data_IF_316604960193
#
_entry.id   IF_316604960193
#
_cell.length_a   1.000
_cell.length_b   1.000
_cell.length_c   1.000
_cell.angle_alpha   90.00
_cell.angle_beta   90.00
_cell.angle_gamma   90.00
#
_symmetry.space_group_name_H-M   'P 1'
#
loop_
_entity.id
_entity.type
_entity.pdbx_description
1 polymer ?
#
# COMPACT_ATOMS: atom_id res chain seq x y z
N UNK A 1 -4.09 -24.40 -5.50
CA UNK A 1 -2.81 -23.52 -4.33
C UNK A 1 -1.99 -23.25 -5.13
N UNK A 2 -1.95 -21.63 -5.32
CA UNK A 2 -0.63 -20.88 -4.78
C UNK A 2 -0.33 -20.17 -3.63
N UNK A 3 0.64 -19.92 -3.29
CA UNK A 3 1.13 -18.99 -2.22
C UNK A 3 2.69 -18.89 -2.89
N UNK A 4 3.09 -17.63 -3.22
CA UNK A 4 3.71 -17.08 -3.31
C UNK A 4 4.00 -15.18 -4.22
N UNK A 5 4.84 -14.41 -3.31
CA UNK A 5 4.60 -13.12 -3.48
C UNK A 5 3.42 -12.17 -2.87
N UNK A 6 3.73 -11.09 -2.24
CA UNK A 6 2.79 -9.81 -1.69
C UNK A 6 2.77 -9.33 -2.64
N UNK A 7 1.67 -9.11 -3.88
CA UNK A 7 1.17 -8.78 -4.91
C UNK A 7 1.11 -7.22 -4.36
N UNK A 8 2.21 -6.25 -5.38
CA UNK A 8 1.84 -5.06 -4.81
C UNK A 8 0.53 -4.42 -5.42
N UNK A 9 0.40 -3.19 -5.02
CA UNK A 9 -0.54 -3.04 -5.10
C UNK A 9 -1.27 -2.66 -6.40
N UNK A 10 -0.15 -2.60 -7.06
CA UNK A 10 -0.47 -2.07 -8.95
C UNK A 10 -0.88 -3.59 -9.40
N UNK A 11 -0.07 -4.78 -9.42
CA UNK A 11 -0.73 -6.25 -9.56
C UNK A 11 -2.06 -6.58 -8.68
N UNK A 12 -2.74 -6.18 -7.53
CA UNK A 12 -3.97 -6.22 -7.36
C UNK A 12 -5.03 -5.18 -7.96
N UNK A 13 -4.69 -4.62 -7.90
CA UNK A 13 -5.67 -3.24 -8.98
C UNK A 13 -5.71 -3.73 -10.69
N UNK A 14 -4.66 -4.47 -11.29
CA UNK A 14 -4.23 -5.07 -12.35
C UNK A 14 -5.25 -6.17 -12.54
N UNK A 15 -5.14 -7.02 -11.58
CA UNK A 15 -5.81 -8.24 -11.71
C UNK A 15 -7.51 -7.82 -11.00
N UNK A 16 -7.75 -7.17 -10.85
CA UNK A 16 -9.55 -7.19 -10.57
C UNK A 16 -10.26 -6.17 -11.23
N UNK A 17 -9.31 -5.31 -12.18
CA UNK A 17 -9.58 -4.28 -13.30
C UNK A 17 -9.99 -5.00 -14.51
N UNK A 18 -8.95 -5.96 -14.96
CA UNK A 18 -8.72 -7.44 -15.72
C UNK A 18 -10.43 -7.99 -15.76
N UNK A 19 -10.98 -8.35 -14.10
CA UNK A 19 -12.32 -8.95 -13.62
C UNK A 19 -13.52 -8.08 -13.88
N UNK A 20 -13.45 -7.17 -13.33
CA UNK A 20 -14.64 -6.03 -13.28
C UNK A 20 -14.50 -5.32 -14.84
N UNK A 21 -13.76 -5.23 -15.85
CA UNK A 21 -13.52 -4.51 -16.77
C UNK A 21 -13.84 -3.49 -16.68
N UNK A 22 -13.52 -2.80 -15.51
CA UNK A 22 -13.69 -0.88 -14.85
C UNK A 22 -12.06 -0.65 -14.44
N UNK A 23 -11.99 0.41 -14.58
CA UNK A 23 -10.52 0.71 -13.33
C UNK A 23 -11.28 1.19 -11.76
N UNK A 24 -10.47 0.64 -10.81
CA UNK A 24 -10.35 0.55 -9.75
C UNK A 24 -10.81 1.80 -9.12
N UNK A 25 -11.54 2.47 -8.45
CA UNK A 25 -10.88 3.32 -7.46
C UNK A 25 -10.35 3.04 -5.94
N UNK A 26 -9.49 4.39 -5.83
CA UNK A 26 -8.80 4.03 -4.69
C UNK A 26 -9.57 3.22 -3.48
N UNK A 27 -10.75 3.57 -3.18
CA UNK A 27 -11.85 3.20 -2.17
C UNK A 27 -11.86 1.84 -2.16
N UNK A 28 -12.15 1.17 -3.46
CA UNK A 28 -11.71 -0.07 -3.63
C UNK A 28 -10.72 -0.98 -3.71
N UNK A 29 -9.53 -0.42 -3.91
CA UNK A 29 -8.75 -0.70 -3.78
C UNK A 29 -8.11 -0.61 -2.28
N UNK A 30 -8.60 -0.08 -1.50
CA UNK A 30 -8.52 0.12 -0.11
C UNK A 30 -8.76 -1.05 0.61
N UNK A 31 -10.09 -1.45 0.00
CA UNK A 31 -11.23 -2.44 0.79
C UNK A 31 -10.47 -3.62 0.18
N UNK A 32 -10.05 -4.19 -1.06
CA UNK A 32 -9.54 -5.33 -1.32
C UNK A 32 -8.36 -5.43 -0.70
N UNK A 33 -7.73 -4.34 -0.13
CA UNK A 33 -6.15 -5.10 0.42
C UNK A 33 -6.14 -5.07 2.17
N UNK A 34 -7.55 -4.34 2.46
CA UNK A 34 -6.95 -4.45 4.01
C UNK A 34 -8.27 -5.61 4.21
N UNK A 35 -9.04 -6.39 3.26
CA UNK A 35 -9.70 -7.39 3.74
C UNK A 35 -9.31 -8.86 3.55
N UNK A 36 -9.23 -9.83 4.94
CA UNK A 36 -8.92 -11.10 4.96
C UNK A 36 -9.81 -11.63 3.45
N UNK A 37 -9.30 -13.29 3.33
CA UNK A 37 -10.00 -13.93 1.99
C UNK A 37 -11.15 -14.43 2.46
N UNK A 38 -11.63 -13.84 3.91
CA UNK A 38 -12.82 -14.18 4.65
C UNK A 38 -14.13 -13.36 3.77
N UNK A 39 -13.08 -11.89 4.11
CA UNK A 39 -14.30 -10.71 3.66
C UNK A 39 -14.24 -10.27 5.10
N UNK A 40 -13.56 -10.35 6.14
CA UNK A 40 -13.19 -10.04 7.25
C UNK A 40 -11.92 -8.45 7.17
N UNK A 41 -12.19 -7.42 8.00
CA UNK A 41 -11.16 -6.32 8.05
C UNK A 41 -10.09 -7.14 8.53
N UNK A 42 -8.59 -6.78 8.07
CA UNK A 42 -7.39 -7.39 8.51
C UNK A 42 -7.23 -7.09 9.85
N UNK A 43 -7.90 -5.83 10.45
CA UNK A 43 -7.60 -5.01 12.08
C UNK A 43 -8.79 -4.62 12.15
N UNK A 44 -8.73 -4.37 13.68
CA UNK A 44 -10.10 -3.55 14.26
C UNK A 44 -10.05 -2.23 13.53
N UNK A 45 -8.66 -1.76 13.45
CA UNK A 45 -8.63 -0.33 13.02
C UNK A 45 -8.80 -0.33 11.70
N UNK A 46 -8.60 -0.82 10.85
CA UNK A 46 -9.22 -1.03 9.41
C UNK A 46 -10.57 -1.31 9.32
N UNK A 47 -11.27 -1.94 10.09
CA UNK A 47 -12.96 -1.79 10.05
C UNK A 47 -13.18 -0.70 10.35
N UNK A 48 -12.71 0.22 11.07
CA UNK A 48 -13.15 1.72 11.54
C UNK A 48 -12.99 2.03 10.40
N UNK A 49 -11.87 2.14 9.98
CA UNK A 49 -11.36 2.89 8.52
C UNK A 49 -12.26 3.11 7.58
N UNK A 50 -12.65 1.57 7.08
CA UNK A 50 -13.84 1.41 5.77
C UNK A 50 -15.04 2.06 6.17
N UNK A 51 -15.19 1.53 7.15
CA UNK A 51 -16.73 1.94 7.68
C UNK A 51 -16.97 3.34 7.61
N UNK A 52 -15.94 4.65 8.42
CA UNK A 52 -15.52 5.92 7.68
C UNK A 52 -15.50 6.17 6.31
N UNK A 53 -14.79 5.31 5.30
CA UNK A 53 -14.64 5.67 4.09
C UNK A 53 -15.49 5.66 3.29
N UNK A 54 -16.84 4.47 3.85
CA UNK A 54 -18.44 4.30 3.47
C UNK A 54 -19.26 5.53 3.35
N UNK A 55 -19.23 5.87 4.65
CA UNK A 55 -20.03 6.75 5.09
C UNK A 55 -19.87 8.09 4.37
N UNK A 56 -18.25 8.45 4.24
CA UNK A 56 -18.10 9.74 3.81
C UNK A 56 -18.38 9.37 2.36
N UNK A 57 -18.12 8.29 0.70
CA UNK A 57 -18.60 7.86 0.11
C UNK A 57 -20.37 8.30 -0.17
N UNK A 58 -20.71 7.86 0.62
CA UNK A 58 -22.33 8.34 0.74
C UNK A 58 -22.69 9.28 0.86
N UNK A 59 -21.45 10.49 1.68
CA UNK A 59 -21.82 11.68 1.42
C UNK A 59 -21.79 12.55 -0.10
N UNK A 60 -20.46 12.15 -0.11
CA UNK A 60 -20.07 12.84 -1.73
C UNK A 60 -20.69 12.11 -2.84
N UNK A 61 -21.48 11.08 -3.06
CA UNK A 61 -21.75 10.30 -4.09
C UNK A 61 -23.07 11.27 -3.54
N UNK A 62 -24.32 11.52 -2.49
CA UNK A 62 -25.36 12.26 -2.23
C UNK A 62 -24.96 14.13 -3.26
N UNK A 63 -24.06 14.80 -2.97
CA UNK A 63 -23.33 15.56 -3.38
C UNK A 63 -23.17 15.92 -5.26
N UNK A 64 -22.59 14.83 -5.36
CA UNK A 64 -21.97 14.45 -6.76
C UNK A 64 -23.56 14.74 -7.93
N UNK A 65 -24.47 13.56 -6.78
CA UNK A 65 -25.72 14.29 -7.42
C UNK A 65 -26.38 15.55 -7.70
N UNK A 66 -26.22 16.28 -7.11
CA UNK A 66 -26.47 17.86 -7.21
C UNK A 66 -25.77 18.37 -8.32
N UNK A 67 -24.20 18.21 -8.34
CA UNK A 67 -22.93 19.00 -8.65
C UNK A 67 -22.70 17.94 -10.42
N UNK A 68 -23.05 18.34 -11.24
CA UNK A 68 -22.50 17.24 -12.30
C UNK A 68 -21.57 17.25 -12.86
N UNK A 69 -20.37 18.37 -12.08
CA UNK A 69 -18.90 18.45 -12.63
C UNK A 69 -18.00 17.86 -11.82
N UNK A 70 -18.36 17.28 -11.12
CA UNK A 70 -17.40 17.20 -9.89
C UNK A 70 -16.99 15.30 -10.81
N UNK A 71 -15.91 15.39 -10.50
CA UNK A 71 -15.10 13.74 -11.74
C UNK A 71 -14.98 12.75 -10.04
N UNK A 72 -15.43 11.58 -10.59
CA UNK A 72 -15.60 10.55 -9.89
C UNK A 72 -14.08 9.89 -8.94
N UNK A 73 -13.17 10.13 -9.73
CA UNK A 73 -11.66 10.23 -9.51
C UNK A 73 -11.29 11.07 -8.13
N UNK A 74 -11.70 12.39 -8.28
CA UNK A 74 -11.59 13.55 -7.53
C UNK A 74 -12.23 13.55 -6.30
N UNK A 75 -13.11 13.12 -6.30
CA UNK A 75 -14.06 12.33 -4.99
C UNK A 75 -13.12 11.27 -4.38
N UNK A 76 -13.24 10.48 -4.99
CA UNK A 76 -12.09 9.21 -3.87
C UNK A 76 -10.63 10.10 -3.71
N UNK A 77 -10.26 10.32 -4.67
CA UNK A 77 -8.81 11.42 -4.02
C UNK A 77 -8.96 12.57 -2.68
N UNK A 78 -10.36 12.85 -2.77
CA UNK A 78 -10.68 13.77 -1.48
C UNK A 78 -10.88 13.24 -0.41
N UNK A 79 -11.97 12.07 -0.35
CA UNK A 79 -12.69 11.39 0.81
C UNK A 79 -11.25 10.27 1.11
N UNK A 80 -9.98 9.99 0.68
CA UNK A 80 -8.91 9.00 1.23
C UNK A 80 -7.92 10.45 2.13
N UNK A 81 -7.93 11.89 1.54
CA UNK A 81 -7.18 12.67 2.26
C UNK A 81 -8.33 13.04 3.27
N UNK A 82 -9.56 13.07 3.41
CA UNK A 82 -10.10 13.44 4.57
C UNK A 82 -10.52 12.02 5.77
N UNK A 83 -10.09 10.84 4.97
CA UNK A 83 -10.16 10.03 6.18
C UNK A 83 -8.70 9.56 6.72
N UNK A 84 -8.01 9.34 5.38
CA UNK A 84 -6.27 9.02 6.08
C UNK A 84 -5.69 10.23 6.37
N UNK A 85 -6.06 11.47 5.96
CA UNK A 85 -5.61 12.48 6.15
C UNK A 85 -4.40 13.20 4.75
N UNK A 86 -3.63 13.89 4.68
CA UNK A 86 -3.18 14.59 3.27
C UNK A 86 -1.78 13.31 3.66
N UNK A 87 -1.65 12.55 2.49
CA UNK A 87 0.03 11.72 2.26
C UNK A 87 0.81 12.32 2.29
N UNK A 88 2.17 12.07 4.08
CA UNK A 88 3.26 12.74 3.87
C UNK A 88 4.08 12.34 2.63
N UNK A 89 4.66 13.09 2.46
CA UNK A 89 5.66 12.83 1.36
C UNK A 89 6.85 11.47 2.15
N UNK A 90 7.45 10.72 1.12
CA UNK A 90 8.28 9.61 1.86
C UNK A 90 7.97 8.25 2.45
N UNK A 91 6.42 8.17 2.77
CA UNK A 91 5.51 7.37 3.56
C UNK A 91 4.62 6.38 2.68
N UNK A 92 4.20 5.60 2.57
CA UNK A 92 3.23 4.81 1.66
C UNK A 92 2.73 4.78 2.54
N UNK A 93 1.13 5.34 3.24
CA UNK A 93 0.43 4.93 4.12
C UNK A 93 -0.21 4.01 3.85
N UNK A 94 -0.14 2.98 3.11
CA UNK A 94 -0.51 1.53 3.19
C UNK A 94 0.43 0.54 3.34
N UNK A 95 1.60 1.13 4.16
CA UNK A 95 2.62 0.06 4.79
C UNK A 95 2.80 1.26 6.19
N UNK A 96 1.88 1.26 6.78
CA UNK A 96 1.52 1.44 8.14
C UNK A 96 1.72 0.29 8.97
N UNK A 97 0.85 -0.50 9.17
CA UNK A 97 0.17 -1.18 10.28
C UNK A 97 0.51 -2.84 9.27
N UNK A 98 1.48 -3.43 9.06
CA UNK A 98 2.11 -4.41 8.85
C UNK A 98 2.84 -5.25 9.91
N UNK A 99 3.02 -6.01 10.56
CA UNK A 99 4.08 -6.92 11.88
C UNK A 99 5.15 -5.82 10.80
N UNK A 100 6.04 -5.51 11.65
CA UNK A 100 7.35 -5.10 11.27
C UNK A 100 8.27 -6.51 11.51
N UNK A 101 9.94 -5.85 10.88
CA UNK A 101 10.03 -7.04 10.14
C UNK A 101 10.69 -7.46 12.33
N UNK A 102 10.33 -6.48 12.55
CA UNK A 102 11.19 -7.10 14.45
C UNK A 102 10.03 -7.97 15.45
N UNK A 103 8.42 -7.58 14.74
CA UNK A 103 7.78 -8.79 15.25
C UNK A 103 7.84 -9.52 14.76
N UNK A 104 7.79 -10.22 13.17
CA UNK A 104 7.71 -11.70 12.61
C UNK A 104 8.91 -12.30 13.02
N UNK A 105 10.14 -11.92 12.68
CA UNK A 105 11.39 -12.18 12.85
C UNK A 105 11.97 -12.46 14.37
N UNK A 106 11.37 -11.74 15.39
CA UNK A 106 11.92 -11.38 16.39
C UNK A 106 13.23 -10.67 16.57
N UNK A 107 13.27 -10.04 17.98
CA UNK A 107 15.08 -9.17 17.82
C UNK A 107 16.17 -9.35 17.54
N UNK A 108 15.97 -10.63 16.75
CA UNK A 108 17.22 -11.49 16.60
C UNK A 108 17.82 -10.78 14.88
N UNK A 109 17.32 -9.58 14.97
CA UNK A 109 17.49 -9.06 12.98
C UNK A 109 18.78 -7.91 13.69
N UNK A 110 19.67 -8.21 14.61
CA UNK A 110 20.74 -7.57 14.54
C UNK A 110 21.48 -9.06 14.08
N UNK A 111 22.15 -9.38 13.19
CA UNK A 111 22.95 -8.28 12.32
C UNK A 111 23.27 -8.39 10.85
N UNK A 112 22.90 -7.51 10.35
CA UNK A 112 23.28 -7.05 8.74
C UNK A 112 23.57 -5.85 8.94
N UNK A 113 24.37 -5.38 9.66
CA UNK A 113 25.47 -3.99 10.17
C UNK A 113 26.68 -4.89 8.51
N UNK A 114 27.01 -3.84 7.28
CA UNK A 114 28.01 -4.33 6.80
C UNK A 114 28.91 -3.78 7.76
N UNK A 115 29.52 -4.56 7.86
CA UNK A 115 31.09 -4.00 8.77
C UNK A 115 31.39 -3.04 7.20
N UNK A 116 31.96 -1.87 8.10
CA UNK A 116 32.85 -0.46 7.06
C UNK A 116 33.89 -1.27 6.12
N UNK A 117 34.67 -2.24 7.02
CA UNK A 117 35.78 -3.50 7.06
C UNK A 117 34.76 -3.98 4.87
N UNK A 118 33.92 -4.97 5.17
CA UNK A 118 33.13 -5.41 4.38
C UNK A 118 33.22 -4.50 2.83
N UNK A 119 32.11 -3.86 2.75
CA UNK A 119 32.04 -2.54 1.83
C UNK A 119 33.01 -2.36 1.36
N UNK A 120 33.78 -1.62 2.19
CA UNK A 120 35.71 -1.43 1.32
C UNK A 120 35.59 -2.39 0.57
N UNK A 121 36.12 -3.49 1.26
CA UNK A 121 36.34 -4.87 0.30
C UNK A 121 36.19 -5.12 -0.61
N UNK A 122 33.77 -4.81 -0.61
CA UNK A 122 33.40 -4.80 -2.26
C UNK A 122 33.37 -3.74 -3.14
N UNK A 123 33.97 -2.72 -2.80
CA UNK A 123 34.29 -1.75 -3.32
C UNK A 123 35.45 -1.90 -3.92
N UNK A 124 36.49 -2.09 -3.45
CA UNK A 124 37.86 -2.54 -3.58
C UNK A 124 37.93 -3.18 -5.16
N UNK A 125 36.88 -4.59 -4.61
CA UNK A 125 37.03 -5.72 -5.47
C UNK A 125 36.52 -5.46 -7.14
N UNK A 126 35.43 -4.62 -6.58
CA UNK A 126 34.88 -3.93 -8.27
C UNK A 126 35.27 -3.17 -9.17
N UNK A 127 36.65 -2.58 -8.35
CA UNK A 127 37.64 -1.24 -8.78
C UNK A 127 37.82 -1.75 -9.71
N UNK A 128 38.91 -3.54 -9.26
CA UNK A 128 39.75 -3.99 -9.81
C UNK A 128 39.38 -4.46 -10.51
N UNK A 129 38.38 -5.29 -11.20
CA UNK A 129 37.63 -6.04 -11.57
C UNK A 129 36.90 -5.15 -13.09
N UNK A 130 37.13 -3.48 -12.88
CA UNK A 130 36.98 -1.91 -13.70
C UNK A 130 38.53 -2.06 -14.54
N UNK A 131 39.29 -2.33 -13.42
CA UNK A 131 40.77 -2.17 -14.02
C UNK A 131 41.59 -3.10 -14.92
N UNK A 132 40.09 -4.45 -14.93
CA UNK A 132 41.14 -5.67 -15.62
C UNK A 132 39.87 -5.52 -17.26
N UNK A 133 39.77 -4.60 -17.33
CA UNK A 133 38.83 -4.63 -18.85
C UNK A 133 39.46 -2.98 -19.35
#
# INVERSE_FOLDING_TARGET
MPIAGSKSFACVAEAEELWSDQKIGHLQLFDITHRKKDGSPMTSEAGEIMEKLKDKKAEHEAIASSDSSINLEDIDNKIIIEVLGLKRYGRVRIQGSGVNPTQYFGSSSQQYIPSRSQAQAEVQRLRDQMAQM
#
